data_IF_753792410512
#
_entry.id   IF_753792410512
#
_cell.length_a   1.000
_cell.length_b   1.000
_cell.length_c   1.000
_cell.angle_alpha   90.00
_cell.angle_beta   90.00
_cell.angle_gamma   90.00
#
_symmetry.space_group_name_H-M   'P 1'
#
loop_
_entity.id
_entity.type
_entity.pdbx_description
1 polymer ?
#
# COMPACT_ATOMS: atom_id res chain seq x y z
N UNK A 1 -20.87 -14.94 14.59
CA UNK A 1 -21.02 -14.70 13.20
C UNK A 1 -19.86 -15.61 12.70
N UNK A 2 -19.85 -15.84 11.98
CA UNK A 2 -18.88 -16.92 11.03
C UNK A 2 -17.56 -16.09 10.70
N UNK A 3 -16.50 -16.39 11.47
CA UNK A 3 -15.13 -15.32 11.28
C UNK A 3 -14.69 -16.21 9.97
N UNK A 4 -15.18 -17.02 9.03
CA UNK A 4 -14.20 -17.58 7.85
C UNK A 4 -14.23 -16.42 6.65
N UNK A 5 -13.14 -16.23 6.42
CA UNK A 5 -12.47 -15.53 4.93
C UNK A 5 -13.81 -15.73 4.14
N UNK A 6 -13.91 -14.13 3.24
CA UNK A 6 -15.02 -15.24 2.16
C UNK A 6 -14.15 -15.30 0.98
N UNK A 7 -12.97 -15.17 0.96
CA UNK A 7 -11.79 -15.92 0.26
C UNK A 7 -10.60 -15.72 0.91
N UNK A 8 -9.94 -16.98 0.47
CA UNK A 8 -8.55 -17.40 1.55
C UNK A 8 -7.57 -17.71 0.18
N UNK A 9 -6.30 -17.35 0.24
CA UNK A 9 -5.30 -17.32 -0.57
C UNK A 9 -5.09 -18.74 -1.29
N UNK A 10 -5.03 -18.49 -2.53
CA UNK A 10 -5.23 -19.44 -3.38
C UNK A 10 -3.22 -20.10 -3.68
N UNK A 11 -3.01 -21.26 -3.49
CA UNK A 11 -1.77 -21.87 -4.15
C UNK A 11 -2.16 -21.48 -5.97
N UNK A 12 -0.95 -21.11 -6.38
CA UNK A 12 -0.85 -20.75 -7.90
C UNK A 12 -1.23 -22.56 -8.72
N UNK A 13 -0.94 -23.15 -8.52
CA UNK A 13 -1.39 -24.32 -9.41
C UNK A 13 -3.19 -24.40 -8.90
N UNK A 14 -3.67 -24.12 -7.96
CA UNK A 14 -5.28 -24.18 -7.82
C UNK A 14 -5.68 -22.94 -8.14
N UNK A 15 -5.45 -21.60 -8.65
CA UNK A 15 -5.62 -20.16 -8.88
C UNK A 15 -6.30 -20.30 -10.62
N UNK A 16 -7.57 -19.89 -10.97
CA UNK A 16 -7.43 -19.55 -12.15
C UNK A 16 -6.42 -19.55 -13.35
N UNK A 17 -6.45 -19.98 -14.38
CA UNK A 17 -5.13 -20.22 -15.41
C UNK A 17 -4.65 -18.82 -15.84
N UNK A 18 -5.80 -17.71 -16.20
CA UNK A 18 -5.48 -16.32 -16.39
C UNK A 18 -4.64 -15.70 -15.37
N UNK A 19 -4.85 -16.45 -14.10
CA UNK A 19 -3.79 -15.97 -12.38
C UNK A 19 -3.07 -16.10 -12.37
N UNK A 20 -2.60 -17.64 -13.06
CA UNK A 20 -1.59 -18.74 -12.47
C UNK A 20 0.00 -17.85 -12.97
N UNK A 21 -0.16 -17.25 -14.41
CA UNK A 21 0.93 -16.90 -14.97
C UNK A 21 1.38 -15.35 -13.81
N UNK A 22 0.04 -14.68 -13.75
CA UNK A 22 0.64 -13.38 -12.84
C UNK A 22 0.93 -13.64 -11.62
N UNK A 23 0.55 -14.57 -11.15
CA UNK A 23 1.51 -15.35 -9.79
C UNK A 23 2.64 -16.00 -10.38
N UNK A 24 3.25 -16.36 -10.74
CA UNK A 24 4.45 -16.87 -11.15
C UNK A 24 5.05 -15.35 -11.34
N UNK A 25 4.95 -14.44 -12.33
CA UNK A 25 5.62 -13.62 -12.06
C UNK A 25 5.52 -12.60 -10.97
N UNK A 26 4.84 -12.73 -10.14
CA UNK A 26 4.89 -12.08 -8.12
C UNK A 26 5.74 -12.61 -7.84
N UNK A 27 5.39 -14.18 -7.79
CA UNK A 27 6.61 -14.95 -7.11
C UNK A 27 8.10 -14.42 -7.72
N UNK A 28 8.32 -14.69 -8.89
CA UNK A 28 9.84 -14.15 -9.47
C UNK A 28 10.10 -12.92 -8.55
N UNK A 29 9.24 -12.11 -8.70
CA UNK A 29 10.00 -10.81 -8.17
C UNK A 29 9.59 -10.34 -6.68
N UNK A 30 8.97 -11.46 -5.88
CA UNK A 30 8.88 -11.37 -4.27
C UNK A 30 9.69 -12.37 -4.24
N UNK A 31 9.94 -12.98 -4.69
CA UNK A 31 10.31 -14.62 -3.46
C UNK A 31 9.35 -15.96 -3.29
N UNK A 32 8.11 -15.26 -3.22
CA UNK A 32 7.03 -16.07 -2.55
C UNK A 32 5.85 -15.09 -3.44
N UNK A 33 4.60 -16.12 -3.35
CA UNK A 33 3.02 -14.94 -3.08
C UNK A 33 2.88 -14.70 -1.92
N UNK A 34 2.74 -12.80 -1.80
CA UNK A 34 1.72 -12.44 -0.85
C UNK A 34 0.39 -12.84 -0.70
N UNK A 35 0.05 -13.09 0.10
CA UNK A 35 -0.99 -14.10 0.66
C UNK A 35 -2.75 -12.69 0.02
N UNK A 36 -2.55 -11.53 0.45
CA UNK A 36 -3.31 -10.61 -0.51
C UNK A 36 -3.42 -11.26 -1.89
N UNK A 37 -1.91 -11.01 -2.68
CA UNK A 37 -2.49 -11.19 -4.69
C UNK A 37 -2.72 -12.39 -4.75
N UNK A 38 -2.36 -13.41 -3.93
CA UNK A 38 -3.04 -14.86 -4.11
C UNK A 38 -4.66 -14.91 -3.60
N UNK A 39 -5.07 -13.91 -2.53
CA UNK A 39 -6.47 -13.78 -2.43
C UNK A 39 -6.71 -13.41 -3.86
N UNK A 40 -6.22 -12.11 -4.30
CA UNK A 40 -6.85 -11.47 -5.53
C UNK A 40 -6.92 -12.48 -6.66
N UNK A 41 -6.12 -13.09 -6.51
CA UNK A 41 -6.05 -14.23 -7.61
C UNK A 41 -7.52 -15.15 -7.77
N UNK A 42 -8.33 -15.19 -7.39
CA UNK A 42 -9.51 -15.59 -7.42
C UNK A 42 -10.54 -15.05 -8.62
N UNK A 43 -10.23 -13.73 -8.54
CA UNK A 43 -10.41 -12.78 -9.86
C UNK A 43 -9.05 -12.50 -11.04
N UNK A 44 -8.85 -13.05 -11.97
CA UNK A 44 -7.87 -12.76 -12.86
C UNK A 44 -8.16 -11.46 -13.43
N UNK A 45 -8.92 -10.71 -13.39
CA UNK A 45 -9.29 -9.18 -13.88
C UNK A 45 -9.08 -8.14 -12.37
N UNK A 46 -9.10 -8.71 -11.29
CA UNK A 46 -8.87 -7.69 -10.27
C UNK A 46 -7.40 -8.00 -9.80
N UNK A 47 -7.07 -9.09 -10.26
CA UNK A 47 -5.17 -9.46 -10.30
C UNK A 47 -4.74 -8.63 -11.07
N UNK A 48 -5.26 -8.38 -12.19
CA UNK A 48 -4.51 -7.93 -13.29
C UNK A 48 -4.30 -6.52 -12.96
N UNK A 49 -5.69 -6.07 -12.74
CA UNK A 49 -5.83 -4.25 -12.65
C UNK A 49 -4.90 -3.78 -11.30
N UNK A 50 -5.02 -4.38 -10.28
CA UNK A 50 -4.35 -4.49 -9.14
C UNK A 50 -2.49 -4.41 -9.40
N UNK A 51 -2.03 -5.39 -10.09
CA UNK A 51 -0.84 -4.91 -10.36
C UNK A 51 -0.47 -4.38 -11.50
N UNK A 52 -0.59 -3.88 -12.31
CA UNK A 52 -0.85 -2.58 -13.35
C UNK A 52 -0.90 -1.49 -13.21
N UNK A 53 -2.04 -1.26 -11.93
CA UNK A 53 -1.82 -0.06 -10.67
C UNK A 53 -0.47 0.02 -10.02
N UNK A 54 0.12 -1.15 -9.49
CA UNK A 54 1.15 -0.95 -8.92
C UNK A 54 2.31 -0.68 -9.65
N UNK A 55 2.89 -1.59 -10.44
CA UNK A 55 3.53 -1.63 -11.71
C UNK A 55 3.86 0.09 -12.26
N UNK A 56 2.28 0.50 -12.34
CA UNK A 56 2.35 1.54 -13.35
C UNK A 56 2.80 2.61 -11.80
N UNK A 57 2.31 2.88 -10.76
CA UNK A 57 3.09 3.40 -9.42
C UNK A 57 4.40 3.40 -9.79
N UNK A 58 5.34 2.36 -8.87
CA UNK A 58 6.25 2.26 -9.72
C UNK A 58 7.22 3.39 -10.34
N UNK A 59 6.60 3.00 -11.45
CA UNK A 59 7.31 4.08 -12.47
C UNK A 59 7.15 5.51 -12.85
N UNK A 60 6.28 5.92 -11.33
CA UNK A 60 6.06 7.75 -11.26
C UNK A 60 7.48 8.23 -10.93
N UNK A 61 6.96 9.19 -10.69
CA UNK A 61 8.98 9.93 -10.54
C UNK A 61 8.85 10.60 -8.72
N UNK A 62 7.55 9.73 -8.04
CA UNK A 62 8.02 9.42 -6.50
C UNK A 62 9.58 8.89 -6.62
N UNK A 63 10.28 8.96 -5.74
CA UNK A 63 11.05 8.18 -4.84
C UNK A 63 11.01 6.55 -4.35
N UNK A 64 11.78 5.96 -4.44
CA UNK A 64 10.84 4.30 -3.70
C UNK A 64 10.79 4.43 -2.09
N UNK A 65 11.09 5.54 -1.39
CA UNK A 65 10.98 5.87 0.13
C UNK A 65 9.48 6.80 -0.19
N UNK A 66 9.27 7.67 -0.85
CA UNK A 66 7.94 8.27 -1.06
C UNK A 66 7.28 7.56 -1.48
N UNK A 67 7.19 6.47 -2.56
CA UNK A 67 6.49 5.97 -3.05
C UNK A 67 5.48 4.83 -1.71
N UNK A 68 7.00 4.46 -1.19
CA UNK A 68 6.41 2.90 0.51
C UNK A 68 5.69 4.23 1.59
N UNK A 69 6.00 5.54 1.61
CA UNK A 69 5.29 6.74 2.35
C UNK A 69 3.69 6.59 2.46
N UNK A 70 3.52 6.79 1.01
CA UNK A 70 2.05 6.91 0.55
C UNK A 70 1.23 5.78 0.71
N UNK A 71 1.90 4.26 0.74
CA UNK A 71 1.11 3.27 0.88
C UNK A 71 1.44 2.85 2.07
N UNK A 72 2.11 3.31 2.92
CA UNK A 72 1.73 3.35 4.48
C UNK A 72 0.90 3.82 4.89
N UNK A 73 1.02 5.18 4.65
CA UNK A 73 -0.08 6.26 5.34
C UNK A 73 -1.59 5.91 4.98
N UNK A 74 -1.74 5.61 3.34
CA UNK A 74 -3.16 5.34 2.64
C UNK A 74 -3.76 4.31 3.96
N UNK A 75 -2.68 2.73 4.14
CA UNK A 75 -3.53 1.40 4.42
C UNK A 75 -3.53 1.95 6.05
N UNK A 76 -2.54 3.31 6.43
CA UNK A 76 -2.67 3.11 8.11
C UNK A 76 -4.21 4.09 8.10
N UNK A 77 -4.56 5.13 7.41
CA UNK A 77 -5.86 5.79 7.88
C UNK A 77 -7.11 4.76 7.21
N UNK A 78 -6.69 3.61 6.52
CA UNK A 78 -8.07 3.03 6.20
C UNK A 78 -7.83 1.83 7.12
N UNK A 79 -7.10 1.45 8.05
CA UNK A 79 -7.03 1.05 9.30
C UNK A 79 -7.05 -0.49 8.68
N UNK A 80 -6.08 -1.24 7.93
CA UNK A 80 -6.27 -2.12 7.27
C UNK A 80 -4.61 -2.44 7.84
N UNK A 81 -4.88 -3.66 8.98
CA UNK A 81 -4.08 -4.28 9.79
C UNK A 81 -2.85 -4.89 8.33
N UNK A 82 -2.87 -5.80 7.75
CA UNK A 82 -2.22 -6.52 6.27
C UNK A 82 -1.38 -5.36 5.49
N UNK A 83 -2.25 -4.89 5.11
CA UNK A 83 -1.44 -3.43 4.37
C UNK A 83 -0.63 -2.55 5.10
N UNK A 84 -1.11 -2.41 6.44
CA UNK A 84 0.42 -1.47 7.23
C UNK A 84 1.31 -2.31 7.11
N UNK A 85 1.17 -3.64 7.95
CA UNK A 85 2.50 -4.71 8.17
C UNK A 85 3.45 -4.86 7.45
N UNK A 86 2.81 -5.37 5.73
CA UNK A 86 3.65 -5.43 4.63
C UNK A 86 4.00 -3.92 4.12
N UNK A 87 3.50 -2.68 4.27
CA UNK A 87 4.32 -1.65 3.43
C UNK A 87 5.56 -1.05 4.56
N UNK A 88 5.05 -1.07 5.83
CA UNK A 88 6.14 -0.83 6.81
C UNK A 88 7.00 -1.94 6.70
N UNK A 89 7.50 -3.03 6.45
CA UNK A 89 8.45 -4.29 6.24
C UNK A 89 9.04 -3.70 5.08
N UNK A 90 8.20 -3.38 3.43
CA UNK A 90 8.64 -2.74 2.29
C UNK A 90 9.22 -1.30 2.72
N UNK A 91 8.82 -0.36 3.33
CA UNK A 91 9.42 0.59 3.90
C UNK A 91 10.91 0.86 4.32
N UNK A 92 10.60 -0.15 5.15
CA UNK A 92 11.87 -0.73 6.42
C UNK A 92 13.13 -1.35 5.00
N UNK A 93 12.53 -2.30 4.52
CA UNK A 93 14.02 -3.69 4.37
C UNK A 93 14.41 -2.86 2.69
N UNK A 94 13.05 -2.20 1.80
CA UNK A 94 13.44 -2.23 0.67
C UNK A 94 14.01 -0.85 0.23
N UNK A 95 13.40 0.08 0.60
CA UNK A 95 12.65 1.22 -0.12
C UNK A 95 14.31 2.07 1.34
N UNK A 96 14.39 1.73 2.49
CA UNK A 96 15.39 2.36 3.22
C UNK A 96 14.52 3.42 3.66
N UNK A 97 13.30 3.29 3.90
CA UNK A 97 12.57 4.89 4.44
C UNK A 97 13.05 4.77 5.83
N UNK A 98 13.33 6.08 6.75
CA UNK A 98 13.86 6.04 8.50
C UNK A 98 13.00 5.35 9.29
N UNK A 99 13.15 5.04 10.13
CA UNK A 99 12.46 3.72 11.28
C UNK A 99 11.40 5.27 12.21
N UNK A 100 11.67 6.66 12.11
CA UNK A 100 11.36 7.47 12.79
C UNK A 100 10.04 8.01 12.04
N UNK A 101 10.33 7.80 10.94
CA UNK A 101 9.27 8.15 9.55
C UNK A 101 8.34 7.32 9.47
N UNK A 102 8.29 5.88 9.68
CA UNK A 102 7.85 4.23 9.92
C UNK A 102 6.79 5.30 11.23
N UNK A 103 7.87 5.36 12.11
CA UNK A 103 6.94 5.00 13.75
C UNK A 103 6.23 6.27 13.60
N UNK A 104 6.62 7.34 12.89
CA UNK A 104 5.48 8.62 12.87
C UNK A 104 4.28 8.34 12.11
N UNK A 105 4.19 7.55 11.35
CA UNK A 105 3.13 7.85 10.13
C UNK A 105 2.31 6.50 11.32
N UNK A 106 2.87 5.26 11.90
CA UNK A 106 1.71 4.18 11.90
C UNK A 106 1.28 4.73 13.65
N UNK A 107 1.93 5.63 14.50
CA UNK A 107 1.41 6.75 15.30
C UNK A 107 0.47 7.51 15.36
N UNK A 108 -0.07 8.06 13.90
CA UNK A 108 -0.42 9.29 13.39
C UNK A 108 0.02 10.38 14.26
N UNK A 109 1.65 10.31 14.21
CA UNK A 109 2.21 11.86 14.76
C UNK A 109 2.84 12.58 13.35
N UNK A 110 2.90 13.48 13.23
CA UNK A 110 3.26 14.29 12.39
C UNK A 110 5.29 13.88 12.00
N UNK A 111 5.42 13.86 10.46
CA UNK A 111 6.81 13.69 10.32
C UNK A 111 7.70 14.86 10.59
N UNK A 112 8.90 15.19 11.01
CA UNK A 112 9.95 15.49 11.16
C UNK A 112 10.51 16.72 10.03
N UNK A 113 10.67 15.49 8.74
CA UNK A 113 11.17 16.17 8.21
C UNK A 113 9.67 17.05 7.09
N UNK A 114 9.64 18.30 6.93
CA UNK A 114 8.63 19.01 6.15
C UNK A 114 8.17 18.55 5.30
N UNK A 115 9.19 18.55 4.26
CA UNK A 115 8.67 17.83 2.62
C UNK A 115 7.91 16.58 2.83
N UNK A 116 8.55 15.66 3.57
CA UNK A 116 8.11 14.01 4.07
C UNK A 116 6.45 14.22 4.58
N UNK A 117 7.12 15.36 5.51
CA UNK A 117 5.45 15.25 6.24
C UNK A 117 4.32 15.87 5.61
N UNK A 118 4.62 16.65 4.31
CA UNK A 118 3.82 17.13 3.57
C UNK A 118 2.89 16.04 2.84
N UNK A 119 3.66 14.90 2.37
CA UNK A 119 3.31 13.81 1.50
C UNK A 119 2.19 13.40 2.19
N UNK A 120 2.83 12.97 3.74
CA UNK A 120 1.84 12.16 4.63
C UNK A 120 0.72 12.85 5.04
N UNK A 121 1.12 14.26 5.04
CA UNK A 121 -0.76 15.15 5.48
C UNK A 121 -1.22 14.72 4.02
N UNK A 122 -1.04 15.25 2.90
CA UNK A 122 -1.59 15.33 1.48
C UNK A 122 -2.02 13.63 1.81
N UNK A 123 -1.74 12.40 1.86
CA UNK A 123 -2.08 11.24 1.53
C UNK A 123 -3.63 11.60 2.89
N UNK A 124 -3.05 11.58 3.89
CA UNK A 124 -4.00 11.46 5.24
C UNK A 124 -5.54 11.67 4.84
N UNK A 125 -5.47 13.06 4.24
CA UNK A 125 -6.41 14.04 3.91
C UNK A 125 -6.75 13.44 2.66
N UNK A 126 -6.37 13.23 1.68
CA UNK A 126 -6.93 12.38 0.33
C UNK A 126 -7.90 11.40 1.38
N UNK A 127 -7.29 10.57 2.00
CA UNK A 127 -7.86 9.20 2.13
C UNK A 127 -9.16 9.33 2.85
N UNK A 128 -8.85 10.45 4.08
CA UNK A 128 -10.12 11.02 5.04
C UNK A 128 -11.20 11.46 4.41
N UNK A 129 -11.21 12.37 3.33
CA UNK A 129 -11.72 12.92 2.80
C UNK A 129 -12.28 13.00 1.74
N UNK A 130 -12.14 11.34 1.07
CA UNK A 130 -12.28 10.79 -0.33
C UNK A 130 -11.97 11.71 -1.21
N UNK A 131 -11.16 12.28 -1.63
CA UNK A 131 -10.34 13.21 -2.72
C UNK A 131 -10.85 14.80 -1.87
N UNK A 132 -11.28 15.31 -1.25
CA UNK A 132 -12.11 16.53 -0.93
C UNK A 132 -10.74 16.99 -0.58
N UNK A 133 -9.10 16.99 -0.30
CA UNK A 133 -8.30 17.42 -0.01
C UNK A 133 -8.22 19.05 0.27
N UNK A 134 -8.13 19.92 1.12
CA UNK A 134 -8.15 21.18 1.41
C UNK A 134 -7.46 21.55 0.69
N UNK A 135 -7.39 22.75 0.31
CA UNK A 135 -6.37 23.66 -0.90
C UNK A 135 -5.65 24.01 -0.19
N UNK A 136 -5.26 24.53 0.85
CA UNK A 136 -3.85 24.84 1.52
C UNK A 136 -2.90 23.54 2.11
N UNK A 137 -3.22 22.27 1.94
CA UNK A 137 -2.81 21.23 1.78
C UNK A 137 -2.06 20.89 0.49
N UNK A 138 -3.22 21.11 -0.54
CA UNK A 138 -2.31 20.80 -1.49
C UNK A 138 -1.49 21.57 -2.34
N UNK A 139 -1.54 23.05 -1.35
CA UNK A 139 -0.41 24.23 -1.74
C UNK A 139 0.76 24.02 -1.34
N UNK A 140 0.45 23.48 0.30
CA UNK A 140 1.71 22.92 1.19
C UNK A 140 2.48 21.66 0.52
N UNK A 141 2.07 20.82 -0.21
CA UNK A 141 2.45 19.47 -0.98
C UNK A 141 3.13 20.56 -2.21
N UNK A 142 3.06 21.05 -2.77
CA UNK A 142 3.46 22.01 -3.70
C UNK A 142 4.75 22.80 -3.30
N UNK A 143 4.43 23.82 -2.29
CA UNK A 143 5.55 24.18 -1.97
C UNK A 143 6.71 23.81 -1.31
N UNK A 144 7.02 22.60 -0.96
CA UNK A 144 7.65 21.71 -0.61
C UNK A 144 8.55 20.99 -1.43
N UNK A 145 8.31 21.31 -2.68
CA UNK A 145 9.29 21.05 -3.85
C UNK A 145 8.28 19.69 -4.89
N UNK A 146 7.24 19.20 -4.50
CA UNK A 146 6.95 18.23 -5.05
C UNK A 146 6.18 18.68 -6.11
N UNK A 147 5.81 17.85 -7.54
CA UNK A 147 5.38 18.40 -8.71
C UNK A 147 3.93 18.15 -8.69
N UNK A 148 3.05 18.68 -9.97
CA UNK A 148 1.78 18.45 -9.91
C UNK A 148 1.34 17.07 -10.67
N UNK A 149 2.69 16.67 -11.18
CA UNK A 149 2.32 15.30 -11.54
C UNK A 149 3.03 13.74 -10.53
N UNK A 150 3.75 14.15 -9.53
CA UNK A 150 3.66 13.54 -8.29
C UNK A 150 2.23 13.72 -7.37
N UNK A 151 1.62 15.19 -7.95
CA UNK A 151 0.26 14.88 -7.03
C UNK A 151 -0.62 13.84 -7.74
N UNK A 152 -0.35 13.91 -8.75
CA UNK A 152 -1.22 12.43 -9.64
C UNK A 152 -1.10 11.46 -9.30
N UNK A 153 0.34 11.02 -9.09
CA UNK A 153 1.00 9.64 -8.42
C UNK A 153 -0.02 9.44 -7.14
N UNK A 154 0.33 10.44 -6.18
CA UNK A 154 0.05 10.05 -4.81
C UNK A 154 -1.78 9.86 -4.95
N UNK A 155 -2.37 9.78 -5.69
CA UNK A 155 -4.26 9.56 -6.11
C UNK A 155 -3.72 8.49 -6.66
N UNK A 156 -2.60 7.81 -7.48
CA UNK A 156 -2.56 6.42 -8.03
C UNK A 156 -2.51 5.52 -6.67
N UNK A 157 -1.54 5.71 -5.62
CA UNK A 157 -0.86 5.09 -4.61
C UNK A 157 -2.34 5.40 -3.43
N UNK A 158 -2.96 6.37 -3.37
CA UNK A 158 -4.72 6.42 -2.64
C UNK A 158 -5.42 5.23 -3.48
N UNK A 159 -5.69 5.12 -4.93
CA UNK A 159 -6.43 4.35 -5.37
C UNK A 159 -6.19 3.07 -5.15
N UNK A 160 -5.00 2.38 -5.11
CA UNK A 160 -4.35 1.02 -5.00
C UNK A 160 -4.33 0.91 -3.51
N UNK A 161 -4.26 1.42 -2.74
CA UNK A 161 -4.48 1.02 -1.37
C UNK A 161 -6.11 0.82 -1.05
N UNK A 162 -7.00 2.37 -1.71
CA UNK A 162 -8.54 1.66 -1.54
C UNK A 162 -8.93 0.13 -1.98
N UNK A 163 -8.47 -0.27 -3.29
CA UNK A 163 -9.18 -1.45 -3.84
C UNK A 163 -8.33 -2.59 -2.68
N UNK A 164 -7.24 -2.80 -2.14
CA UNK A 164 -6.60 -3.59 -1.47
C UNK A 164 -6.89 -3.45 0.44
N UNK A 165 -6.80 -2.06 0.56
CA UNK A 165 -7.66 -1.85 1.92
C UNK A 165 -9.37 -2.36 2.54
N UNK A 166 -9.70 -2.31 1.13
CA UNK A 166 -11.58 -2.46 1.42
C UNK A 166 -11.47 -4.02 1.09
N UNK A 167 -10.84 -4.40 0.33
CA UNK A 167 -10.81 -5.85 -0.13
C UNK A 167 -11.01 -6.66 1.48
N UNK A 168 -9.23 -6.18 2.08
CA UNK A 168 -9.18 -6.65 3.40
C UNK A 168 -9.97 -6.83 4.64
N UNK A 169 -10.62 -5.71 4.34
CA UNK A 169 -11.61 -4.89 5.40
C UNK A 169 -13.04 -6.22 5.45
N UNK A 170 -13.62 -6.87 3.81
CA UNK A 170 -14.34 -7.47 3.46
C UNK A 170 -13.92 -8.92 3.29
N UNK A 171 -12.74 -9.20 3.57
CA UNK A 171 -11.99 -10.45 3.81
C UNK A 171 -11.13 -10.83 4.61
N UNK A 172 -10.66 -10.54 5.58
CA UNK A 172 -9.52 -10.34 6.14
C UNK A 172 -8.49 -11.36 5.70
N UNK A 173 -7.30 -10.75 5.53
CA UNK A 173 -5.87 -11.69 5.21
C UNK A 173 -4.99 -11.84 6.40
N UNK A 174 -4.42 -12.94 6.21
CA UNK A 174 -3.38 -13.09 7.13
C UNK A 174 -2.70 -12.33 7.02
N UNK A 175 -1.19 -11.30 7.73
CA UNK A 175 -0.01 -11.45 7.37
C UNK A 175 1.13 -12.41 6.86
N UNK A 176 1.61 -12.25 6.34
CA UNK A 176 2.91 -12.82 5.78
C UNK A 176 3.75 -12.99 6.60
N UNK A 177 4.06 -14.77 6.72
CA UNK A 177 5.59 -14.51 8.03
C UNK A 177 6.79 -13.55 7.29
N UNK A 178 6.74 -12.98 5.96
CA UNK A 178 8.29 -11.92 5.07
C UNK A 178 7.97 -11.02 5.80
N UNK A 179 6.63 -10.52 6.17
CA UNK A 179 6.00 -8.64 6.60
C UNK A 179 5.75 -8.91 7.97
N UNK A 180 5.68 -9.68 8.92
CA UNK A 180 5.90 -9.50 9.93
C UNK A 180 7.25 -8.96 10.41
N UNK A 181 7.26 -8.40 12.00
CA UNK A 181 7.63 -7.47 12.66
C UNK A 181 8.92 -8.86 13.36
N UNK A 182 10.44 -8.27 13.45
CA UNK A 182 11.15 -9.47 14.41
C UNK A 182 10.92 -9.43 15.87
N UNK A 183 9.99 -8.43 16.38
CA UNK A 183 9.98 -7.75 17.22
C UNK A 183 8.76 -8.35 18.19
N UNK A 184 7.62 -9.46 16.99
CA UNK A 184 6.07 -9.20 17.47
C UNK A 184 5.32 -8.50 17.93
N UNK A 185 5.33 -7.07 17.37
CA UNK A 185 4.77 -5.99 17.66
C UNK A 185 3.61 -5.88 16.32
N UNK A 186 2.85 -6.84 16.43
CA UNK A 186 1.77 -6.22 15.31
C UNK A 186 0.71 -5.81 15.73
#
# INVERSE_FOLDING_TARGET
MNNNPLFTPLLTKDAPLASQTLLEQVHRYFGFVPNLLATLAHSPSALRVYLNAAIGFQHGTLTPAEQQIVLLTASKENDCRYCTSSHSALARFFANVPGEVIIAIESGQPVADAKLNALVELTRQLVAARGHAPRPTVDRFIATGYSKDQFLEVLIGVGLKTISNYFDHVSPVEVDDQFQRPDGLN
#
